data_IF_976825218008
#
_entry.id   IF_976825218008
#
_cell.length_a   1.000
_cell.length_b   1.000
_cell.length_c   1.000
_cell.angle_alpha   90.00
_cell.angle_beta   90.00
_cell.angle_gamma   90.00
#
_symmetry.space_group_name_H-M   'P 1'
#
loop_
_entity.id
_entity.type
_entity.pdbx_description
1 polymer ?
#
# COMPACT_ATOMS: atom_id res chain seq x y z
N UNK A 1 9.10 -49.31 -62.51
CA UNK A 1 9.42 -49.25 -61.32
C UNK A 1 9.65 -47.81 -60.91
N UNK A 2 8.15 -47.79 -60.35
CA UNK A 2 7.95 -45.77 -60.37
C UNK A 2 7.98 -45.92 -58.72
N UNK A 3 8.94 -44.62 -58.05
CA UNK A 3 8.68 -44.95 -56.34
C UNK A 3 7.55 -43.51 -56.56
N UNK A 4 6.73 -43.80 -55.02
CA UNK A 4 5.72 -42.63 -55.05
C UNK A 4 6.56 -42.19 -53.43
N UNK A 5 6.29 -40.77 -53.56
CA UNK A 5 7.10 -40.78 -52.80
C UNK A 5 5.70 -39.38 -51.83
N UNK A 6 5.71 -40.26 -50.80
CA UNK A 6 4.21 -39.44 -49.78
C UNK A 6 4.57 -37.98 -49.36
N UNK A 7 3.84 -37.28 -49.51
CA UNK A 7 3.53 -35.98 -49.03
C UNK A 7 3.07 -36.05 -47.67
N UNK A 8 4.02 -35.70 -46.48
CA UNK A 8 3.62 -35.23 -44.95
C UNK A 8 3.19 -33.91 -44.87
N UNK A 9 1.39 -34.04 -44.86
CA UNK A 9 0.93 -32.83 -44.62
C UNK A 9 1.41 -32.48 -43.06
N UNK A 10 1.94 -31.38 -42.99
CA UNK A 10 2.32 -30.50 -41.41
C UNK A 10 1.18 -29.96 -41.62
N UNK A 11 0.30 -30.13 -40.49
CA UNK A 11 -1.19 -29.49 -39.79
C UNK A 11 0.29 -29.01 -38.44
N UNK A 12 -0.42 -27.15 -38.34
CA UNK A 12 0.31 -26.79 -37.44
C UNK A 12 -1.08 -26.56 -36.31
N UNK A 13 0.15 -26.96 -35.43
CA UNK A 13 -0.65 -26.87 -33.84
C UNK A 13 -1.07 -25.56 -33.80
N UNK A 14 -2.41 -25.25 -33.10
CA UNK A 14 -2.46 -23.85 -33.10
C UNK A 14 -2.03 -23.70 -31.71
N UNK A 15 -1.16 -22.84 -31.29
CA UNK A 15 -0.76 -22.72 -29.59
C UNK A 15 -1.91 -22.30 -28.72
N UNK A 16 -2.03 -22.78 -27.83
CA UNK A 16 -3.35 -22.31 -27.21
C UNK A 16 -2.65 -21.19 -26.14
N UNK A 17 -3.83 -20.29 -26.74
CA UNK A 17 -3.42 -19.32 -25.98
C UNK A 17 -3.14 -19.32 -23.99
N UNK A 18 -2.06 -18.78 -24.04
CA UNK A 18 -1.73 -18.90 -22.45
C UNK A 18 -2.69 -17.69 -21.92
N UNK A 19 -3.37 -18.18 -20.55
CA UNK A 19 -4.53 -17.41 -20.00
C UNK A 19 -4.09 -16.32 -19.74
N UNK A 20 -3.74 -15.48 -19.67
CA UNK A 20 -3.14 -14.10 -19.58
C UNK A 20 -3.58 -13.70 -17.92
N UNK A 21 -3.05 -13.45 -17.18
CA UNK A 21 -3.76 -13.31 -15.87
C UNK A 21 -4.71 -11.66 -16.02
N UNK A 22 -6.00 -12.03 -15.50
CA UNK A 22 -6.44 -10.98 -15.14
C UNK A 22 -5.92 -9.57 -14.55
N UNK A 23 -5.98 -8.61 -14.88
CA UNK A 23 -5.21 -7.50 -14.21
C UNK A 23 -5.65 -6.62 -13.43
N UNK A 24 -7.09 -7.18 -13.13
CA UNK A 24 -7.94 -6.30 -12.48
C UNK A 24 -8.03 -7.04 -10.55
N UNK A 25 -7.14 -8.17 -10.76
CA UNK A 25 -6.79 -8.82 -9.40
C UNK A 25 -6.10 -7.77 -7.83
N UNK A 26 -6.80 -7.93 -7.43
CA UNK A 26 -6.74 -6.55 -6.22
C UNK A 26 -6.95 -7.55 -5.06
N UNK A 27 -5.69 -7.53 -3.94
CA UNK A 27 -5.55 -7.98 -2.71
C UNK A 27 -5.33 -7.05 -1.50
N UNK A 28 -6.40 -7.69 -1.02
CA UNK A 28 -6.53 -6.84 0.50
C UNK A 28 -5.82 -7.20 0.85
N UNK A 29 -5.00 -5.96 1.90
CA UNK A 29 -4.20 -6.03 2.86
C UNK A 29 -4.38 -5.38 4.61
N UNK A 30 -4.46 -5.93 5.34
CA UNK A 30 -4.93 -5.32 6.64
C UNK A 30 -3.59 -5.00 7.75
N UNK A 31 -3.31 -3.91 7.76
CA UNK A 31 -2.39 -3.45 8.82
C UNK A 31 -2.87 -3.20 10.29
N UNK A 32 -2.34 -2.95 11.28
CA UNK A 32 -2.73 -2.63 12.34
C UNK A 32 -1.35 -2.15 13.29
N UNK A 33 -2.05 -1.23 14.47
CA UNK A 33 -0.99 -1.06 15.69
C UNK A 33 -1.28 -2.71 16.45
N UNK A 34 -0.08 -2.37 17.65
CA UNK A 34 -0.21 -3.64 18.23
C UNK A 34 -1.31 -3.67 19.31
N UNK A 35 -1.71 -2.76 19.99
CA UNK A 35 -3.11 -3.12 20.43
C UNK A 35 -4.25 -2.80 19.91
N UNK A 36 -4.34 -2.90 18.56
CA UNK A 36 -5.62 -2.59 17.59
C UNK A 36 -6.31 -1.23 17.44
N UNK A 37 -6.07 -0.34 17.87
CA UNK A 37 -6.66 1.10 18.38
C UNK A 37 -6.96 1.44 16.73
N UNK A 38 -5.26 1.28 15.87
CA UNK A 38 -5.22 2.11 14.46
C UNK A 38 -5.30 0.83 13.74
N UNK A 39 -6.20 0.90 12.66
CA UNK A 39 -6.27 -0.21 11.62
C UNK A 39 -6.62 0.52 10.41
N UNK A 40 -5.76 -0.19 9.23
CA UNK A 40 -5.52 0.23 7.57
C UNK A 40 -6.55 -1.07 6.88
N UNK A 41 -7.05 -1.23 6.07
CA UNK A 41 -7.36 -1.72 5.23
C UNK A 41 -6.55 -1.15 3.63
N UNK A 42 -6.39 -1.93 2.97
CA UNK A 42 -5.32 -1.30 1.78
C UNK A 42 -5.75 -2.21 0.80
N UNK A 43 -5.96 -1.78 -0.57
CA UNK A 43 -6.61 -2.27 -1.38
C UNK A 43 -5.25 -2.62 -2.41
N UNK A 44 -4.80 -3.10 -2.64
CA UNK A 44 -3.60 -3.28 -3.50
C UNK A 44 -3.74 -3.98 -4.94
N UNK A 45 -3.72 -2.97 -6.10
CA UNK A 45 -3.88 -3.77 -7.73
C UNK A 45 -3.35 -4.60 -7.82
N UNK A 46 -1.99 -4.91 -7.40
CA UNK A 46 -1.31 -5.55 -8.12
C UNK A 46 -1.13 -6.93 -7.52
N UNK A 47 -1.52 -8.10 -7.79
CA UNK A 47 -0.95 -9.31 -7.15
C UNK A 47 0.21 -9.82 -7.23
N UNK A 48 1.19 -9.44 -7.82
CA UNK A 48 2.15 -10.01 -7.89
C UNK A 48 3.08 -10.28 -6.53
N UNK A 49 4.00 -11.12 -6.77
CA UNK A 49 4.68 -11.82 -5.44
C UNK A 49 5.36 -10.74 -4.51
N UNK A 50 6.17 -9.64 -4.69
CA UNK A 50 6.99 -8.54 -4.51
C UNK A 50 6.16 -7.34 -3.85
N UNK A 51 5.86 -6.86 -2.82
CA UNK A 51 5.66 -5.83 -2.55
C UNK A 51 6.87 -5.01 -2.26
N UNK A 52 7.25 -3.66 -3.22
CA UNK A 52 8.52 -2.64 -3.22
C UNK A 52 8.03 -1.64 -1.74
N UNK A 53 8.84 -1.99 -1.27
CA UNK A 53 9.27 -0.73 0.06
C UNK A 53 10.44 -0.23 0.61
N UNK A 54 10.38 0.89 0.92
CA UNK A 54 10.86 1.67 1.38
C UNK A 54 11.51 2.14 2.43
N UNK A 55 12.74 1.99 2.64
CA UNK A 55 13.45 1.54 4.12
C UNK A 55 14.14 3.15 4.01
N UNK A 56 13.46 4.12 4.51
CA UNK A 56 13.68 5.37 4.94
C UNK A 56 14.50 5.73 5.75
N UNK A 57 16.17 6.75 5.84
CA UNK A 57 17.02 6.69 6.56
C UNK A 57 16.87 7.29 7.07
N UNK A 58 15.70 8.61 7.12
CA UNK A 58 15.77 9.35 8.23
C UNK A 58 15.77 9.00 9.61
N UNK A 59 16.13 10.28 11.39
CA UNK A 59 16.02 9.90 12.11
C UNK A 59 14.47 9.01 12.89
N UNK A 60 13.50 9.69 12.35
CA UNK A 60 12.24 9.05 13.05
C UNK A 60 12.14 7.30 12.28
N UNK A 61 12.32 7.42 10.70
CA UNK A 61 12.43 5.87 10.76
C UNK A 61 13.46 4.80 11.09
N UNK A 62 14.50 5.72 11.30
CA UNK A 62 15.80 4.68 11.27
C UNK A 62 15.61 3.99 13.32
N UNK A 63 14.98 5.54 14.08
CA UNK A 63 14.71 5.23 15.61
C UNK A 63 13.25 4.15 15.74
N UNK A 64 12.48 4.17 14.99
CA UNK A 64 11.08 3.09 14.81
C UNK A 64 11.55 1.61 13.41
N UNK A 65 12.90 1.92 13.15
CA UNK A 65 12.57 0.69 11.74
C UNK A 65 11.27 0.94 11.08
N UNK A 66 11.13 1.87 10.82
CA UNK A 66 9.84 2.27 10.15
C UNK A 66 9.93 1.92 8.60
N UNK A 67 9.49 1.11 7.96
CA UNK A 67 9.76 0.45 6.35
C UNK A 67 8.21 1.05 5.19
N UNK A 68 8.16 1.78 4.41
CA UNK A 68 7.17 2.67 3.95
C UNK A 68 6.85 1.64 2.50
N UNK A 69 5.69 1.33 2.39
CA UNK A 69 5.05 0.98 0.95
C UNK A 69 3.78 2.12 0.61
N UNK A 70 3.24 2.04 -0.26
CA UNK A 70 1.98 2.78 -1.46
C UNK A 70 2.33 2.19 -2.63
N UNK A 71 0.84 2.25 -3.10
CA UNK A 71 0.26 1.80 -4.61
C UNK A 71 -0.58 3.25 -4.88
N UNK A 72 -0.37 4.15 -5.96
CA UNK A 72 -1.12 5.07 -6.37
C UNK A 72 -2.27 4.61 -6.89
N UNK A 73 -2.33 3.22 -7.72
CA UNK A 73 -3.51 2.80 -8.01
C UNK A 73 -4.57 2.09 -6.72
N UNK A 74 -3.98 1.79 -5.94
CA UNK A 74 -4.65 1.34 -4.72
C UNK A 74 -5.62 2.22 -3.59
N UNK A 75 -5.87 1.74 -3.04
CA UNK A 75 -7.04 2.86 -1.84
C UNK A 75 -6.69 1.84 -0.53
N UNK A 76 -6.72 3.44 0.44
CA UNK A 76 -6.76 3.09 1.98
C UNK A 76 -7.89 3.26 2.70
N UNK A 77 -7.97 2.45 3.46
CA UNK A 77 -9.24 2.93 4.66
C UNK A 77 -8.53 3.32 6.02
N UNK A 78 -8.91 3.93 6.81
CA UNK A 78 -7.78 4.15 8.12
C UNK A 78 -9.29 4.66 9.27
N UNK A 79 -9.13 3.50 10.15
CA UNK A 79 -9.78 3.06 11.06
C UNK A 79 -9.74 3.68 12.46
N UNK A 80 -10.07 4.54 13.22
CA UNK A 80 -9.03 4.78 14.67
C UNK A 80 -10.48 4.05 15.66
N UNK A 81 -10.41 3.45 16.68
CA UNK A 81 -11.27 3.25 16.99
C UNK A 81 -11.68 3.97 18.80
N UNK A 82 -10.18 4.71 18.94
CA UNK A 82 -10.65 6.01 19.97
C UNK A 82 -9.25 6.41 19.69
N UNK A 83 -9.95 7.68 19.14
CA UNK A 83 -9.14 9.08 18.26
C UNK A 83 -8.42 9.51 19.67
N UNK A 84 -8.99 9.64 20.78
CA UNK A 84 -8.22 10.54 21.74
C UNK A 84 -6.68 9.18 22.13
N UNK A 85 -6.19 8.36 22.21
CA UNK A 85 -5.56 7.56 22.01
C UNK A 85 -4.51 7.95 20.45
N UNK A 86 -4.74 8.62 19.98
CA UNK A 86 -3.69 8.86 18.59
C UNK A 86 -2.86 10.02 18.96
N UNK A 87 -1.94 10.25 18.64
CA UNK A 87 -1.16 11.45 18.74
C UNK A 87 -0.77 11.87 16.80
N UNK A 88 -0.67 12.94 16.35
CA UNK A 88 -0.09 12.86 14.83
C UNK A 88 0.90 14.31 14.96
N UNK A 89 1.75 13.42 15.28
CA UNK A 89 3.28 13.57 14.76
C UNK A 89 3.87 14.47 13.90
N UNK A 90 4.08 15.54 13.49
CA UNK A 90 5.28 16.10 11.90
C UNK A 90 6.37 16.90 12.47
N UNK A 91 7.20 16.58 11.46
CA UNK A 91 8.45 17.57 11.87
C UNK A 91 9.21 17.55 10.02
N UNK A 92 10.39 18.21 10.03
CA UNK A 92 10.58 18.37 8.84
C UNK A 92 9.82 19.52 8.40
N UNK A 93 8.98 18.83 6.59
CA UNK A 93 8.54 19.90 5.83
C UNK A 93 6.91 20.58 7.00
N UNK A 94 6.64 19.64 7.52
CA UNK A 94 5.52 19.25 8.69
C UNK A 94 4.36 19.04 7.76
N UNK A 95 4.68 18.42 6.78
CA UNK A 95 3.52 18.69 5.63
C UNK A 95 2.95 16.79 5.58
N UNK A 96 3.02 16.10 6.37
CA UNK A 96 2.51 14.52 6.88
C UNK A 96 2.60 14.65 8.26
N UNK A 97 0.63 13.24 8.81
CA UNK A 97 0.59 13.05 9.63
C UNK A 97 0.92 11.89 9.96
N UNK A 98 2.25 11.52 11.02
CA UNK A 98 2.62 10.08 11.61
C UNK A 98 1.54 9.83 12.67
N UNK A 99 0.64 8.75 12.22
CA UNK A 99 -0.27 8.36 13.23
C UNK A 99 0.44 7.39 14.28
N UNK A 100 0.57 8.11 15.63
CA UNK A 100 1.51 7.23 16.66
C UNK A 100 0.22 6.89 17.50
N UNK A 101 -0.01 5.65 17.65
CA UNK A 101 -0.75 4.94 19.05
C UNK A 101 0.22 5.40 20.22
N UNK A 102 -0.75 6.27 20.89
CA UNK A 102 -0.52 6.40 22.53
C UNK A 102 -0.48 5.37 23.38
N UNK A 103 -0.94 3.82 23.23
CA UNK A 103 -0.98 3.03 23.50
C UNK A 103 0.24 2.26 24.07
N UNK A 104 0.67 1.99 21.97
CA UNK A 104 1.63 0.70 22.09
C UNK A 104 3.16 1.30 21.18
N UNK A 105 2.54 2.53 21.07
CA UNK A 105 3.91 3.27 20.38
C UNK A 105 4.15 3.27 18.92
N UNK A 106 2.60 1.98 18.55
CA UNK A 106 3.25 2.32 17.11
C UNK A 106 2.56 2.87 15.98
N UNK A 107 3.16 3.16 14.99
CA UNK A 107 2.81 3.89 13.75
C UNK A 107 2.90 3.09 12.23
N UNK A 108 1.56 2.92 12.53
CA UNK A 108 0.81 2.35 11.23
C UNK A 108 0.85 3.03 9.97
N UNK A 109 0.54 4.20 9.79
CA UNK A 109 0.58 4.87 8.68
C UNK A 109 0.84 6.52 9.19
N UNK A 110 1.22 6.48 7.78
CA UNK A 110 1.35 8.26 7.58
C UNK A 110 0.48 8.81 6.46
N UNK A 111 0.16 10.02 6.67
CA UNK A 111 -1.17 10.21 6.06
C UNK A 111 -0.75 12.01 5.80
N UNK A 112 -0.69 12.43 4.28
CA UNK A 112 -0.65 13.54 3.91
C UNK A 112 -1.64 14.08 3.53
N UNK A 113 -2.22 15.33 3.20
CA UNK A 113 -3.54 16.05 2.70
C UNK A 113 -2.66 17.08 1.34
N UNK A 114 -3.01 16.34 0.26
CA UNK A 114 -2.64 17.58 -1.11
C UNK A 114 -3.87 17.74 -1.87
N UNK A 115 -3.87 19.13 -2.20
CA UNK A 115 -5.39 19.49 -3.12
C UNK A 115 -6.64 18.94 -2.63
N UNK A 116 -6.56 18.95 -1.09
CA UNK A 116 -7.71 18.30 -0.31
C UNK A 116 -8.07 16.94 -0.43
N UNK A 117 -7.50 15.64 -1.29
CA UNK A 117 -7.42 14.92 -1.31
C UNK A 117 -6.18 14.07 -0.45
N UNK A 118 -7.17 13.00 0.43
CA UNK A 118 -6.00 12.40 1.79
C UNK A 118 -4.95 11.32 0.96
N UNK A 119 -3.24 10.73 1.32
CA UNK A 119 -2.84 10.21 0.35
C UNK A 119 -1.86 9.78 1.92
N UNK A 120 -1.53 8.43 1.62
CA UNK A 120 -0.77 7.71 2.44
C UNK A 120 0.38 6.75 2.11
N UNK A 121 1.20 6.67 2.97
CA UNK A 121 1.92 5.58 2.91
C UNK A 121 1.57 4.70 4.40
N UNK A 122 1.96 3.38 4.19
CA UNK A 122 1.85 2.31 5.66
C UNK A 122 3.30 1.84 5.78
N UNK A 123 3.38 1.42 6.63
CA UNK A 123 4.38 0.48 7.73
C UNK A 123 4.06 -0.75 7.10
N UNK A 124 5.02 -1.25 6.26
CA UNK A 124 5.19 -2.81 6.56
C UNK A 124 5.02 -3.61 7.15
N UNK A 125 6.03 -3.15 8.50
CA UNK A 125 5.90 -3.89 9.90
C UNK A 125 4.73 -3.89 10.40
N UNK A 126 3.71 -3.55 10.28
CA UNK A 126 2.41 -3.69 10.85
C UNK A 126 1.27 -4.19 10.31
N UNK A 127 1.80 -4.71 9.22
CA UNK A 127 1.12 -5.91 8.24
C UNK A 127 0.42 -6.92 8.87
N UNK A 128 -0.62 -7.19 8.94
CA UNK A 128 -1.21 -8.56 9.66
C UNK A 128 -1.13 -9.74 8.79
N UNK A 129 -1.40 -9.99 7.26
CA UNK A 129 -1.90 -10.52 6.56
C UNK A 129 -0.38 -10.71 4.93
N UNK A 130 0.59 -10.50 5.49
CA UNK A 130 1.43 -10.26 4.50
C UNK A 130 2.97 -10.91 4.72
N UNK A 131 3.39 -12.01 4.12
CA UNK A 131 4.66 -12.93 4.78
C UNK A 131 6.13 -11.76 4.53
N UNK A 132 6.75 -11.98 4.72
CA UNK A 132 8.10 -11.13 4.89
C UNK A 132 8.66 -10.74 3.76
N UNK A 133 8.70 -12.32 3.41
CA UNK A 133 9.48 -12.60 2.19
C UNK A 133 8.82 -12.22 0.90
N UNK A 134 7.84 -11.24 0.83
CA UNK A 134 6.79 -10.78 -0.49
C UNK A 134 7.71 -9.31 -0.12
N UNK A 135 8.49 -8.79 1.23
CA UNK A 135 8.85 -7.31 0.95
C UNK A 135 10.07 -7.14 0.72
N UNK A 136 10.11 -6.74 -0.51
CA UNK A 136 11.44 -6.06 -1.28
C UNK A 136 11.96 -4.51 -0.68
N UNK A 137 12.63 -4.71 0.02
CA UNK A 137 13.33 -2.89 0.30
C UNK A 137 14.33 -2.85 -0.51
N UNK A 138 14.52 -1.38 -0.20
CA UNK A 138 14.87 -0.71 -1.16
C UNK A 138 15.63 0.67 -0.35
N UNK A 139 16.43 0.79 0.12
CA UNK A 139 17.03 2.35 1.20
C UNK A 139 16.94 3.27 0.10
N UNK A 140 15.96 4.69 0.28
CA UNK A 140 15.69 5.68 0.41
C UNK A 140 16.14 6.59 1.14
N UNK A 141 15.99 8.20 0.07
CA UNK A 141 16.61 9.35 1.12
C UNK A 141 15.90 10.67 0.61
N UNK A 142 15.20 11.54 1.32
CA UNK A 142 14.51 12.47 0.77
C UNK A 142 15.17 13.68 1.30
N UNK A 143 16.32 13.75 1.83
CA UNK A 143 16.92 14.87 2.76
C UNK A 143 17.10 15.68 1.57
N UNK A 144 17.12 17.41 1.96
CA UNK A 144 17.50 18.32 1.13
C UNK A 144 16.18 18.70 -0.15
N UNK A 145 14.91 17.28 0.05
CA UNK A 145 14.01 17.73 -1.06
C UNK A 145 12.85 18.72 -0.24
N UNK A 146 12.51 19.61 -1.35
CA UNK A 146 11.95 21.33 -1.61
C UNK A 146 10.32 20.30 -0.70
N UNK A 147 9.67 21.26 -0.09
CA UNK A 147 8.05 21.30 -0.12
C UNK A 147 7.43 21.06 -1.34
N UNK A 148 7.36 21.63 -2.55
CA UNK A 148 7.07 21.20 -3.58
C UNK A 148 7.17 19.94 -4.01
N UNK A 149 8.53 19.84 -4.09
CA UNK A 149 8.79 17.85 -4.88
C UNK A 149 8.40 17.05 -3.93
N UNK A 150 8.74 16.98 -2.93
CA UNK A 150 7.63 16.26 -1.83
C UNK A 150 6.77 16.31 -2.13
N UNK A 151 5.88 17.20 -2.23
CA UNK A 151 3.99 16.95 -2.22
C UNK A 151 3.68 16.51 -3.82
N UNK A 152 4.34 16.95 -4.83
CA UNK A 152 4.40 16.51 -6.22
C UNK A 152 4.84 14.83 -6.11
N UNK A 153 6.15 14.49 -5.39
CA UNK A 153 6.16 13.07 -5.50
C UNK A 153 5.18 12.31 -4.84
N UNK A 154 4.55 12.57 -3.62
CA UNK A 154 3.59 12.12 -2.76
C UNK A 154 2.37 11.77 -3.65
N UNK A 155 1.84 12.74 -4.45
CA UNK A 155 0.54 12.77 -5.00
C UNK A 155 1.20 11.94 -6.05
N UNK A 156 1.93 11.69 -6.93
CA UNK A 156 2.22 10.43 -7.63
C UNK A 156 2.33 9.06 -7.05
N UNK A 157 3.05 8.74 -6.38
CA UNK A 157 3.39 7.94 -5.27
C UNK A 157 2.75 7.24 -4.23
N UNK A 158 2.06 7.85 -3.84
CA UNK A 158 1.33 7.38 -2.30
C UNK A 158 -0.06 6.92 -2.84
N UNK A 159 -1.17 5.97 -2.05
CA UNK A 159 -1.87 5.91 -1.94
C UNK A 159 -2.93 6.64 -1.49
N UNK A 160 -4.49 6.74 -2.39
CA UNK A 160 -5.15 7.69 -2.24
C UNK A 160 -6.06 7.16 -1.12
N UNK A 161 -7.15 7.83 -0.21
CA UNK A 161 -7.51 7.15 0.48
C UNK A 161 -9.37 6.97 -0.09
N UNK A 162 -9.64 5.69 0.03
CA UNK A 162 -10.81 4.92 -0.57
C UNK A 162 -12.20 6.69 -0.50
N UNK A 163 -12.85 6.72 -1.07
CA UNK A 163 -14.22 7.24 -0.91
C UNK A 163 -15.10 6.61 0.43
N UNK A 164 -15.84 7.60 0.96
CA UNK A 164 -16.59 6.74 1.59
C UNK A 164 -17.81 6.56 0.92
N UNK A 165 -17.96 5.33 1.36
CA UNK A 165 -19.56 5.08 1.05
C UNK A 165 -20.45 5.19 2.25
N UNK A 166 -21.39 6.11 1.19
CA UNK A 166 -22.59 6.66 2.29
C UNK A 166 -23.33 5.94 3.18
N UNK A 167 -23.09 4.18 3.11
CA UNK A 167 -23.97 3.10 4.10
C UNK A 167 -23.52 2.57 4.98
N UNK A 168 -22.43 3.54 5.65
CA UNK A 168 -22.64 3.04 7.00
C UNK A 168 -23.02 4.18 8.38
N UNK A 169 -23.67 4.68 8.17
CA UNK A 169 -24.18 6.06 9.00
C UNK A 169 -25.91 5.24 9.08
N UNK A 170 -26.01 4.27 9.97
CA UNK A 170 -27.52 3.89 10.45
C UNK A 170 -27.62 2.68 11.38
N UNK A 171 -26.58 2.26 12.28
CA UNK A 171 -27.22 1.74 13.61
C UNK A 171 -26.59 2.50 14.97
N UNK A 172 -27.86 2.76 15.11
CA UNK A 172 -28.40 3.45 16.23
C UNK A 172 -28.60 2.39 17.55
N UNK A 173 -28.11 2.95 19.01
CA UNK A 173 -27.99 1.76 19.91
C UNK A 173 -29.17 1.34 19.83
N UNK A 174 -28.97 0.01 20.16
CA UNK A 174 -29.94 -1.02 20.21
C UNK A 174 -29.89 -0.97 22.07
N UNK A 175 -30.71 -0.57 23.16
CA UNK A 175 -30.97 -0.67 23.88
C UNK A 175 -31.17 -2.00 24.34
#
# INVERSE_FOLDING_TARGET
MVCYVGLATFSPRIAEATDMPDSTATRRIHASCHCGNVRVMFDWPDPGPAIPVRACGCGLCTKHRAAWTSHPGGRFQLRIADDTRVAQYRFGTKTADFHVCLTCGVIPIVTCIIDGARYAVLNVNTFDDVERSQLVETPVNFEGETTENRLARRRRNWTPEAARSEDEGSQGPRH
#
